data_IF_199210025724
#
_entry.id   IF_199210025724
#
_cell.length_a   1.000
_cell.length_b   1.000
_cell.length_c   1.000
_cell.angle_alpha   90.00
_cell.angle_beta   90.00
_cell.angle_gamma   90.00
#
_symmetry.space_group_name_H-M   'P 1'
#
loop_
_entity.id
_entity.type
_entity.pdbx_description
1 polymer ?
#
# COMPACT_ATOMS: atom_id res chain seq x y z
N UNK A 1 -22.67 22.54 -4.31
CA UNK A 1 -23.10 21.89 -3.08
C UNK A 1 -21.66 21.31 -2.49
N UNK A 2 -21.68 22.05 -1.17
CA UNK A 2 -20.26 21.85 -0.20
C UNK A 2 -21.17 21.16 0.99
N UNK A 3 -21.07 19.97 1.17
CA UNK A 3 -21.24 19.50 2.57
C UNK A 3 -19.80 20.05 2.98
N UNK A 4 -20.29 20.42 4.09
CA UNK A 4 -19.23 21.25 5.24
C UNK A 4 -19.23 20.03 5.88
N UNK A 5 -18.04 19.24 6.11
CA UNK A 5 -17.50 18.57 7.24
C UNK A 5 -17.44 19.30 8.82
N UNK A 6 -18.15 18.90 9.12
CA UNK A 6 -18.27 19.65 10.75
C UNK A 6 -17.04 19.46 11.33
N UNK A 7 -16.01 19.96 11.48
CA UNK A 7 -14.67 19.90 12.01
C UNK A 7 -14.29 19.73 13.65
N UNK A 8 -16.04 19.24 14.31
CA UNK A 8 -15.67 19.39 15.55
C UNK A 8 -15.98 17.49 16.23
N UNK A 9 -16.23 16.81 15.09
CA UNK A 9 -16.16 15.70 15.22
C UNK A 9 -15.37 15.17 14.95
N UNK A 10 -14.36 14.43 15.93
CA UNK A 10 -13.69 12.95 16.20
C UNK A 10 -14.16 12.22 15.69
N UNK A 11 -13.72 12.07 13.82
CA UNK A 11 -14.00 11.01 13.32
C UNK A 11 -13.15 9.91 13.88
N UNK A 12 -13.54 9.23 14.74
CA UNK A 12 -12.58 7.73 15.22
C UNK A 12 -13.58 6.73 14.60
N UNK A 13 -12.91 6.76 13.70
CA UNK A 13 -12.70 5.24 12.83
C UNK A 13 -14.01 5.10 11.79
N UNK A 14 -14.52 5.92 10.32
CA UNK A 14 -15.63 5.59 9.49
C UNK A 14 -15.33 4.54 8.52
N UNK A 15 -15.30 3.06 8.52
CA UNK A 15 -14.50 1.82 7.74
C UNK A 15 -15.77 1.03 6.94
N UNK A 16 -16.69 1.10 7.96
CA UNK A 16 -17.50 -0.20 7.89
C UNK A 16 -18.78 0.08 6.78
N UNK A 17 -19.62 0.87 6.74
CA UNK A 17 -21.01 1.39 6.08
C UNK A 17 -20.96 1.82 4.72
N UNK A 18 -20.94 1.18 3.38
CA UNK A 18 -21.55 1.81 2.41
C UNK A 18 -23.39 1.86 2.09
N UNK A 19 -23.77 1.57 2.78
CA UNK A 19 -25.04 1.36 2.84
C UNK A 19 -26.42 1.49 3.41
N UNK A 20 -26.14 1.99 4.91
CA UNK A 20 -26.94 1.94 5.79
C UNK A 20 -27.22 4.12 6.24
N UNK A 21 -28.39 4.04 6.12
CA UNK A 21 -28.93 5.11 6.69
C UNK A 21 -28.96 5.07 8.69
N UNK A 22 -28.10 5.02 8.91
CA UNK A 22 -27.58 4.58 10.27
C UNK A 22 -28.38 6.10 11.34
N UNK A 23 -29.69 5.43 12.11
CA UNK A 23 -29.91 5.90 13.18
C UNK A 23 -29.34 6.55 13.89
N UNK A 24 -29.17 7.84 14.17
CA UNK A 24 -28.52 8.76 15.57
C UNK A 24 -28.86 7.80 16.64
N UNK A 25 -27.53 7.65 17.82
CA UNK A 25 -27.92 7.42 19.54
C UNK A 25 -28.58 9.06 19.68
N UNK A 26 -30.26 8.42 20.73
CA UNK A 26 -30.79 10.12 20.66
C UNK A 26 -31.05 9.73 22.39
N UNK A 27 -30.44 8.68 22.45
CA UNK A 27 -30.64 8.93 24.91
C UNK A 27 -29.35 8.25 25.23
N UNK A 28 -29.63 8.36 26.37
CA UNK A 28 -28.16 7.64 27.17
C UNK A 28 -28.36 6.13 27.23
N UNK A 29 -29.60 5.46 27.51
CA UNK A 29 -29.89 3.84 27.15
C UNK A 29 -29.20 3.24 26.26
N UNK A 30 -29.86 3.81 25.26
CA UNK A 30 -29.28 3.50 24.09
C UNK A 30 -27.49 3.56 23.65
N UNK A 31 -26.79 4.60 24.01
CA UNK A 31 -25.58 4.71 24.38
C UNK A 31 -25.00 3.89 25.38
N UNK A 32 -25.57 3.86 26.59
CA UNK A 32 -24.80 2.71 27.22
C UNK A 32 -24.93 1.27 26.77
N UNK A 33 -26.32 0.77 26.28
CA UNK A 33 -26.40 -0.64 25.44
C UNK A 33 -25.24 -0.43 24.04
N UNK A 34 -25.00 0.47 23.17
CA UNK A 34 -24.19 0.47 22.54
C UNK A 34 -22.43 0.07 22.91
N UNK A 35 -22.75 0.70 23.73
CA UNK A 35 -21.21 0.95 24.67
C UNK A 35 -20.72 -0.44 25.12
N UNK A 36 -21.65 -1.49 25.61
CA UNK A 36 -21.72 -2.61 26.42
C UNK A 36 -21.69 -3.67 25.46
N UNK A 37 -22.15 -3.50 24.02
CA UNK A 37 -22.10 -4.46 23.04
C UNK A 37 -20.44 -4.29 22.69
N UNK A 38 -20.35 -3.06 22.09
CA UNK A 38 -18.58 -2.89 21.95
C UNK A 38 -17.73 -3.69 22.96
N UNK A 39 -17.98 -3.53 24.53
CA UNK A 39 -16.99 -4.35 25.34
C UNK A 39 -17.36 -5.74 25.29
N UNK A 40 -18.75 -6.14 25.11
CA UNK A 40 -18.77 -7.52 24.55
C UNK A 40 -17.74 -8.02 23.27
N UNK A 41 -18.35 -6.94 22.40
CA UNK A 41 -17.49 -7.24 21.28
C UNK A 41 -16.44 -7.96 21.18
N UNK A 42 -15.03 -7.00 22.48
CA UNK A 42 -13.63 -7.16 22.20
C UNK A 42 -13.53 -8.13 23.39
N UNK A 43 -14.31 -8.68 24.18
CA UNK A 43 -14.51 -10.34 24.72
C UNK A 43 -14.11 -11.22 23.55
N UNK A 44 -14.52 -11.28 22.84
CA UNK A 44 -14.97 -12.12 21.76
C UNK A 44 -13.92 -12.23 20.72
N UNK A 45 -12.96 -11.12 20.40
CA UNK A 45 -12.61 -10.68 19.45
C UNK A 45 -12.41 -9.45 19.00
N UNK A 46 -11.63 -9.14 17.79
CA UNK A 46 -11.43 -7.34 17.71
C UNK A 46 -11.61 -7.92 15.68
N UNK A 47 -11.57 -6.79 14.95
CA UNK A 47 -11.80 -6.44 14.15
C UNK A 47 -10.26 -5.90 13.54
N UNK A 48 -9.73 -6.60 12.34
CA UNK A 48 -8.23 -6.52 11.79
C UNK A 48 -8.46 -6.21 10.09
N UNK A 49 -7.86 -5.61 10.00
CA UNK A 49 -7.33 -5.66 8.92
C UNK A 49 -5.93 -5.62 8.53
N UNK A 50 -5.65 -7.20 7.95
CA UNK A 50 -4.13 -7.65 7.33
C UNK A 50 -3.93 -6.66 6.78
N UNK A 51 -2.22 -6.51 6.86
CA UNK A 51 -1.77 -5.07 6.19
C UNK A 51 -0.27 -6.05 5.98
N UNK A 52 0.22 -5.86 4.35
CA UNK A 52 1.64 -6.28 4.14
C UNK A 52 2.05 -5.44 3.53
N UNK A 53 2.88 -4.45 4.06
CA UNK A 53 3.70 -3.69 3.11
C UNK A 53 5.44 -3.73 2.77
N UNK A 54 5.50 -2.99 1.70
CA UNK A 54 7.06 -3.13 1.03
C UNK A 54 7.09 -4.23 0.31
N UNK A 55 6.50 -5.08 0.06
CA UNK A 55 5.88 -6.61 -0.81
C UNK A 55 5.65 -5.65 -2.48
N UNK A 56 4.68 -5.08 -2.37
CA UNK A 56 4.60 -4.33 -3.85
C UNK A 56 5.73 -3.51 -4.66
N UNK A 57 6.29 -4.29 -5.46
CA UNK A 57 7.81 -4.10 -6.54
C UNK A 57 7.86 -3.56 -7.65
N UNK A 58 6.62 -3.18 -7.58
CA UNK A 58 6.53 -2.80 -9.22
C UNK A 58 6.02 -1.03 -9.34
N UNK A 59 5.90 -0.33 -10.48
CA UNK A 59 5.72 1.02 -10.82
C UNK A 59 4.80 1.16 -12.24
N UNK A 60 3.94 1.88 -12.65
CA UNK A 60 3.95 2.32 -13.55
C UNK A 60 4.11 3.59 -14.26
N UNK A 61 4.70 3.28 -15.20
CA UNK A 61 4.95 4.36 -16.45
C UNK A 61 3.73 4.48 -17.20
N UNK A 62 3.62 5.51 -17.12
CA UNK A 62 2.19 6.44 -18.55
C UNK A 62 2.90 7.34 -19.09
N UNK A 63 2.93 7.48 -20.00
CA UNK A 63 3.26 8.92 -20.82
C UNK A 63 2.34 9.62 -20.93
N UNK A 64 0.86 9.53 -20.74
CA UNK A 64 0.27 10.56 -20.25
C UNK A 64 0.33 11.09 -18.89
N UNK A 65 0.78 10.99 -17.79
CA UNK A 65 1.33 11.59 -16.48
C UNK A 65 2.64 12.32 -17.01
N UNK A 66 3.27 12.15 -18.39
CA UNK A 66 3.89 13.24 -18.03
C UNK A 66 4.52 14.67 -18.22
N UNK A 67 3.12 15.47 -18.06
CA UNK A 67 2.53 16.29 -19.17
C UNK A 67 3.59 17.46 -19.67
N UNK A 68 4.10 16.36 -20.98
CA UNK A 68 4.94 17.14 -22.15
C UNK A 68 4.04 17.52 -23.34
N UNK A 69 4.56 18.24 -23.88
CA UNK A 69 4.32 18.94 -25.16
C UNK A 69 4.25 17.64 -26.09
N UNK A 70 3.16 17.83 -27.21
CA UNK A 70 2.73 16.51 -28.16
C UNK A 70 4.06 16.12 -28.71
N UNK A 71 5.03 17.32 -29.40
CA UNK A 71 6.12 16.96 -30.16
C UNK A 71 7.05 16.57 -29.41
N UNK A 72 7.29 16.60 -28.14
CA UNK A 72 8.17 15.68 -27.67
C UNK A 72 7.93 14.08 -27.87
N UNK A 73 6.56 13.85 -27.57
CA UNK A 73 6.34 12.39 -28.19
C UNK A 73 6.55 12.19 -29.67
N UNK A 74 6.64 10.54 -30.12
CA UNK A 74 6.31 10.23 -31.41
C UNK A 74 5.06 10.30 -31.16
N UNK A 75 4.07 10.64 -32.98
CA UNK A 75 2.78 10.67 -32.87
C UNK A 75 2.13 9.53 -32.74
N UNK A 76 2.76 8.24 -33.07
CA UNK A 76 2.75 6.71 -32.95
C UNK A 76 2.82 6.38 -32.23
N UNK A 77 3.37 6.27 -30.96
CA UNK A 77 3.71 5.74 -29.91
C UNK A 77 2.85 5.10 -29.48
N UNK A 78 3.17 3.50 -29.11
CA UNK A 78 2.63 2.35 -28.54
C UNK A 78 3.27 1.50 -27.93
N UNK A 79 3.15 0.94 -26.62
CA UNK A 79 2.40 1.37 -26.21
C UNK A 79 2.34 2.42 -25.01
N UNK A 80 1.52 3.29 -24.41
CA UNK A 80 1.46 4.90 -23.84
C UNK A 80 1.49 4.33 -22.31
N UNK A 81 1.50 2.95 -21.76
CA UNK A 81 1.75 2.89 -20.68
C UNK A 81 2.72 1.45 -20.21
N UNK A 82 3.34 1.07 -19.66
CA UNK A 82 4.36 -0.17 -19.03
C UNK A 82 4.89 0.03 -17.56
N UNK A 83 4.06 -1.56 -17.18
CA UNK A 83 4.51 -1.74 -15.92
C UNK A 83 5.86 -2.30 -15.47
N UNK A 84 6.62 -1.67 -14.81
CA UNK A 84 7.96 -2.37 -14.85
C UNK A 84 8.47 -2.40 -12.73
N UNK A 85 8.90 -3.74 -13.30
CA UNK A 85 9.00 -4.44 -11.74
C UNK A 85 10.52 -4.48 -11.16
N UNK A 86 10.65 -4.04 -10.01
CA UNK A 86 12.18 -4.17 -8.87
C UNK A 86 12.66 -5.12 -9.25
N UNK A 87 11.59 -6.50 -8.99
CA UNK A 87 12.75 -7.90 -9.11
C UNK A 87 11.99 -8.74 -10.59
N UNK A 88 12.95 -9.90 -10.67
CA UNK A 88 12.59 -10.99 -11.83
C UNK A 88 10.80 -11.54 -11.16
N UNK A 89 10.22 -12.25 -11.89
CA UNK A 89 9.43 -13.16 -11.68
C UNK A 89 9.27 -14.12 -10.52
N UNK A 90 10.59 -14.62 -10.64
CA UNK A 90 10.63 -15.62 -9.76
C UNK A 90 10.73 -15.33 -7.84
N UNK A 91 11.26 -13.81 -8.11
CA UNK A 91 11.46 -12.94 -6.64
C UNK A 91 10.00 -12.71 -6.31
N UNK A 92 9.39 -11.81 -7.60
CA UNK A 92 8.01 -11.83 -7.13
C UNK A 92 6.84 -12.68 -6.80
N UNK A 93 7.13 -14.12 -7.44
CA UNK A 93 6.38 -15.02 -7.12
C UNK A 93 6.35 -15.64 -5.52
N UNK A 94 7.71 -15.65 -5.23
CA UNK A 94 8.27 -16.01 -3.74
C UNK A 94 7.40 -15.05 -2.43
N UNK A 95 7.65 -13.51 -3.21
CA UNK A 95 7.06 -12.94 -2.04
C UNK A 95 5.42 -12.51 -2.24
N UNK A 96 4.92 -12.75 -3.55
CA UNK A 96 3.46 -13.37 -3.47
C UNK A 96 2.76 -14.14 -2.42
N UNK A 97 4.00 -15.45 -2.44
CA UNK A 97 3.76 -16.58 -1.78
C UNK A 97 3.52 -16.43 0.21
N UNK A 98 4.59 -15.36 0.16
CA UNK A 98 4.29 -14.91 1.29
C UNK A 98 3.31 -14.25 1.75
N UNK A 99 2.77 -13.29 1.40
CA UNK A 99 1.40 -12.42 0.85
C UNK A 99 0.19 -13.42 1.23
N UNK A 100 0.33 -14.47 0.60
CA UNK A 100 -1.07 -15.62 0.67
C UNK A 100 -0.71 -16.76 1.92
N UNK A 101 0.71 -16.71 2.14
CA UNK A 101 0.54 -17.59 3.50
C UNK A 101 0.00 -16.38 4.48
N UNK A 102 0.46 -15.42 4.76
CA UNK A 102 0.37 -14.40 5.86
C UNK A 102 -1.83 -14.56 5.67
N UNK A 103 -2.21 -13.89 4.72
CA UNK A 103 -3.27 -14.59 4.60
C UNK A 103 -4.13 -15.82 5.11
N UNK A 104 -3.08 -17.11 4.28
CA UNK A 104 -3.65 -18.08 4.89
C UNK A 104 -4.01 -18.49 6.69
N UNK A 105 -3.32 -17.74 7.59
CA UNK A 105 -3.24 -17.51 8.63
C UNK A 105 -5.15 -17.55 9.21
N UNK A 106 -5.84 -16.51 8.38
CA UNK A 106 -7.19 -16.26 8.89
C UNK A 106 -7.93 -17.10 8.60
N UNK A 107 -8.18 -18.53 8.91
CA UNK A 107 -9.40 -19.80 8.90
C UNK A 107 -10.68 -19.47 9.46
N UNK A 108 -11.84 -20.23 9.62
CA UNK A 108 -13.11 -20.30 10.45
C UNK A 108 -12.98 -20.54 11.70
N UNK A 109 -12.13 -21.25 11.95
CA UNK A 109 -11.28 -21.60 13.07
C UNK A 109 -11.35 -20.74 13.98
N UNK A 110 -10.41 -19.52 13.04
CA UNK A 110 -10.18 -18.29 14.22
C UNK A 110 -10.11 -17.20 13.75
N UNK A 111 -11.10 -17.11 12.82
CA UNK A 111 -11.79 -15.83 12.15
C UNK A 111 -12.90 -16.09 11.53
N UNK A 112 -13.32 -14.72 10.97
CA UNK A 112 -14.58 -14.18 9.81
C UNK A 112 -14.48 -13.48 9.37
N UNK A 113 -14.42 -13.72 7.81
CA UNK A 113 -14.35 -12.62 6.86
C UNK A 113 -15.21 -10.92 7.32
N UNK A 114 -14.84 -9.39 6.81
CA UNK A 114 -15.46 -8.81 7.39
C UNK A 114 -15.28 -7.75 6.22
N UNK A 115 -16.09 -6.73 6.20
CA UNK A 115 -16.15 -5.63 4.73
C UNK A 115 -14.46 -4.89 4.47
N UNK A 116 -13.96 -4.84 5.64
CA UNK A 116 -12.51 -3.84 6.04
C UNK A 116 -11.48 -5.16 6.05
N UNK A 117 -12.17 -6.37 6.17
CA UNK A 117 -10.66 -7.79 6.48
C UNK A 117 -11.54 -8.92 7.25
N UNK A 118 -11.01 -8.87 8.71
CA UNK A 118 -11.32 -10.03 9.37
C UNK A 118 -11.39 -9.41 11.05
N UNK A 119 -12.37 -10.25 11.34
CA UNK A 119 -13.05 -10.66 12.59
C UNK A 119 -12.21 -11.66 13.27
N UNK A 120 -10.71 -11.81 14.06
CA UNK A 120 -10.04 -12.52 14.73
C UNK A 120 -10.77 -12.66 16.14
N UNK A 121 -10.62 -13.96 16.39
CA UNK A 121 -10.99 -14.54 18.07
C UNK A 121 -10.09 -14.02 18.98
N UNK A 122 -10.19 -13.53 20.15
CA UNK A 122 -9.54 -13.12 21.57
C UNK A 122 -8.50 -14.25 21.53
N UNK A 123 -8.85 -15.62 20.98
CA UNK A 123 -8.00 -16.90 22.14
C UNK A 123 -7.08 -16.53 20.81
N UNK A 124 -6.81 -15.90 19.91
CA UNK A 124 -5.72 -16.27 18.96
C UNK A 124 -5.20 -15.08 18.58
N UNK A 125 -5.17 -14.17 19.42
CA UNK A 125 -4.29 -13.27 19.70
C UNK A 125 -2.99 -13.00 19.85
N UNK A 126 -2.65 -14.17 20.66
CA UNK A 126 -0.97 -14.75 20.82
C UNK A 126 -0.51 -15.02 19.49
N UNK A 127 -1.33 -15.87 19.12
CA UNK A 127 -1.26 -16.99 17.78
C UNK A 127 -0.76 -16.27 16.56
N UNK A 128 -1.37 -15.13 16.74
CA UNK A 128 -1.46 -14.12 15.27
C UNK A 128 0.10 -13.89 15.62
N UNK A 129 -0.02 -13.29 16.99
CA UNK A 129 1.11 -11.97 17.44
C UNK A 129 2.90 -13.27 16.82
N UNK A 130 2.44 -13.96 17.12
CA UNK A 130 3.51 -15.06 16.61
C UNK A 130 4.21 -15.73 15.19
N UNK A 131 2.94 -15.60 14.72
CA UNK A 131 2.84 -16.03 13.54
C UNK A 131 3.35 -14.86 12.97
N UNK A 132 3.03 -13.57 12.64
CA UNK A 132 3.36 -12.61 12.04
C UNK A 132 5.02 -12.08 12.19
N UNK A 133 5.47 -12.30 13.38
CA UNK A 133 6.62 -12.31 13.70
C UNK A 133 7.61 -13.22 13.18
N UNK A 134 7.21 -14.39 13.26
CA UNK A 134 7.70 -15.54 12.29
C UNK A 134 7.69 -15.17 11.03
N UNK A 135 6.53 -14.50 10.52
CA UNK A 135 6.28 -14.41 8.70
C UNK A 135 7.37 -13.55 8.41
N UNK A 136 7.13 -12.28 9.12
CA UNK A 136 8.31 -11.14 9.11
C UNK A 136 9.90 -11.78 9.17
N UNK A 137 10.15 -13.00 9.71
CA UNK A 137 11.88 -13.57 9.86
C UNK A 137 11.54 -14.34 8.95
N UNK A 138 10.89 -14.90 8.76
CA UNK A 138 10.69 -15.56 6.73
C UNK A 138 11.33 -15.24 5.54
N UNK A 139 10.44 -14.08 5.73
CA UNK A 139 10.51 -13.28 4.66
C UNK A 139 11.85 -12.35 4.69
N UNK A 140 12.15 -11.69 5.46
CA UNK A 140 13.61 -10.87 5.57
C UNK A 140 14.90 -12.16 5.02
N UNK A 141 14.49 -13.43 5.80
CA UNK A 141 15.46 -14.10 5.35
C UNK A 141 15.45 -14.98 4.17
N UNK A 142 14.12 -14.78 3.14
CA UNK A 142 14.29 -14.69 1.88
C UNK A 142 15.12 -13.72 0.86
N UNK A 143 14.64 -12.30 1.28
CA UNK A 143 14.99 -11.44 0.41
C UNK A 143 16.70 -11.32 0.59
N UNK A 144 16.77 -11.04 2.41
CA UNK A 144 18.49 -11.12 2.28
C UNK A 144 19.34 -12.24 1.46
N UNK A 145 18.75 -13.81 1.36
CA UNK A 145 19.19 -14.70 0.64
C UNK A 145 19.30 -14.58 -0.65
N UNK A 146 18.02 -13.76 -1.24
CA UNK A 146 18.06 -13.34 -2.71
C UNK A 146 18.47 -12.45 -3.42
N UNK A 147 18.63 -11.41 -2.65
CA UNK A 147 19.01 -10.05 -2.73
C UNK A 147 20.45 -9.34 -2.28
N UNK A 148 21.22 -10.07 -1.56
CA UNK A 148 22.74 -10.13 -1.00
C UNK A 148 23.51 -10.03 -2.02
N UNK A 149 25.04 -9.58 -2.13
CA UNK A 149 25.85 -9.54 -2.46
C UNK A 149 25.39 -8.22 -3.78
N UNK A 150 24.71 -7.61 -3.56
CA UNK A 150 24.35 -6.18 -4.63
C UNK A 150 23.67 -6.25 -5.34
N UNK A 151 22.95 -7.76 -5.41
CA UNK A 151 21.98 -8.20 -6.58
C UNK A 151 20.87 -6.85 -6.23
N UNK A 152 20.82 -6.47 -5.44
CA UNK A 152 19.07 -5.43 -4.84
C UNK A 152 19.70 -4.45 -5.82
N UNK A 153 20.65 -4.03 -6.10
CA UNK A 153 21.13 -2.55 -6.18
C UNK A 153 21.14 -2.70 -8.07
N UNK A 154 21.69 -4.05 -8.20
CA UNK A 154 21.38 -4.32 -9.57
C UNK A 154 20.08 -4.06 -10.27
N UNK A 155 19.15 -5.11 -9.64
CA UNK A 155 17.79 -4.59 -9.79
C UNK A 155 17.62 -3.39 -9.90
N UNK A 156 17.39 -2.77 -9.35
CA UNK A 156 17.03 -1.65 -8.44
C UNK A 156 17.45 -0.72 -10.11
N UNK A 157 19.16 -0.66 -10.45
CA UNK A 157 19.53 -0.04 -11.52
C UNK A 157 18.72 -0.29 -13.10
N UNK A 158 18.70 -1.88 -12.98
CA UNK A 158 17.70 -2.32 -14.03
C UNK A 158 16.52 -1.83 -14.52
N UNK A 159 15.46 -1.39 -13.51
CA UNK A 159 14.22 -1.59 -13.14
C UNK A 159 13.72 0.42 -13.79
N UNK A 160 15.24 0.99 -13.27
CA UNK A 160 15.16 2.52 -13.83
C UNK A 160 15.94 2.74 -15.39
N UNK A 161 16.47 1.69 -15.92
CA UNK A 161 17.35 1.71 -17.32
C UNK A 161 15.95 1.24 -18.02
N UNK A 162 15.05 -0.05 -17.36
CA UNK A 162 14.21 -0.30 -18.50
C UNK A 162 12.79 1.01 -18.62
N UNK A 163 12.86 1.54 -17.38
CA UNK A 163 12.18 2.84 -17.85
C UNK A 163 12.64 4.10 -18.37
N UNK A 164 13.69 4.11 -18.43
CA UNK A 164 14.54 5.13 -19.40
C UNK A 164 14.22 4.72 -20.79
N UNK A 165 14.78 3.27 -21.05
CA UNK A 165 14.50 2.77 -22.41
C UNK A 165 13.20 2.96 -23.03
N UNK A 166 12.10 2.70 -22.19
CA UNK A 166 10.51 2.81 -22.67
C UNK A 166 10.16 4.62 -22.80
N UNK A 167 10.82 5.12 -22.68
CA UNK A 167 10.83 6.69 -21.95
C UNK A 167 11.25 7.00 -23.91
N UNK A 168 12.75 5.87 -23.71
CA UNK A 168 13.45 6.70 -24.96
C UNK A 168 12.81 6.03 -26.62
N UNK A 169 12.11 5.00 -26.35
CA UNK A 169 11.26 4.65 -27.61
C UNK A 169 9.95 5.48 -27.91
N UNK A 170 9.63 5.99 -27.29
CA UNK A 170 8.20 7.23 -27.63
C UNK A 170 8.96 9.06 -27.29
N UNK A 171 10.38 8.93 -27.15
CA UNK A 171 10.67 9.97 -27.38
C UNK A 171 10.69 10.90 -29.03
N UNK A 172 10.61 11.77 -29.60
CA UNK A 172 10.98 12.47 -30.75
C UNK A 172 11.87 13.02 -30.59
N UNK A 173 12.71 13.10 -31.81
CA UNK A 173 13.72 13.79 -32.20
C UNK A 173 13.98 15.51 -31.39
N UNK A 174 12.61 16.01 -31.13
CA UNK A 174 12.19 17.39 -30.62
C UNK A 174 12.94 17.72 -28.93
N UNK A 175 12.40 16.30 -28.50
CA UNK A 175 12.48 16.70 -27.14
C UNK A 175 13.96 16.59 -26.54
N UNK A 176 14.06 17.70 -25.91
CA UNK A 176 15.83 17.77 -25.13
C UNK A 176 16.24 17.76 -24.20
N UNK A 177 15.77 15.56 -23.94
CA UNK A 177 15.96 14.94 -23.12
C UNK A 177 17.11 14.22 -23.47
N UNK A 178 18.23 13.81 -22.04
CA UNK A 178 19.69 13.29 -22.39
C UNK A 178 19.41 11.93 -21.13
N UNK A 179 18.61 10.83 -22.08
CA UNK A 179 18.66 9.18 -21.67
C UNK A 179 19.59 8.52 -22.10
N UNK A 180 20.60 8.40 -21.01
CA UNK A 180 21.89 7.80 -20.72
C UNK A 180 21.53 6.48 -20.72
N UNK A 181 22.33 5.46 -21.69
CA UNK A 181 22.33 4.53 -21.57
C UNK A 181 22.81 3.22 -20.16
N UNK A 182 23.56 4.29 -19.99
CA UNK A 182 24.33 3.47 -18.43
C UNK A 182 23.64 4.46 -16.93
N UNK A 183 23.54 3.74 -16.22
CA UNK A 183 23.05 4.19 -15.31
C UNK A 183 23.74 3.55 -13.67
N UNK A 184 24.34 4.38 -12.99
CA UNK A 184 25.35 3.91 -11.83
C UNK A 184 23.88 3.95 -10.31
N UNK A 185 24.16 3.89 -9.55
CA UNK A 185 23.78 4.25 -8.17
C UNK A 185 23.83 5.77 -7.73
N UNK A 186 25.08 6.04 -7.39
CA UNK A 186 25.16 7.73 -7.43
C UNK A 186 24.87 8.29 -7.98
N UNK A 187 24.05 8.20 -9.55
CA UNK A 187 23.37 9.04 -10.13
C UNK A 187 22.08 9.30 -9.42
N UNK A 188 21.28 8.21 -8.93
CA UNK A 188 20.12 7.92 -8.49
C UNK A 188 20.02 8.51 -7.44
N UNK A 189 21.12 8.42 -6.56
CA UNK A 189 21.47 9.04 -4.78
C UNK A 189 21.25 10.47 -5.68
N UNK A 190 21.97 10.59 -6.39
CA UNK A 190 22.67 12.56 -7.01
C UNK A 190 20.95 13.20 -7.11
N UNK A 191 20.52 12.47 -8.04
CA UNK A 191 19.11 13.16 -7.99
C UNK A 191 17.89 13.10 -7.41
N UNK A 192 17.95 12.03 -6.18
CA UNK A 192 17.02 11.96 -5.05
C UNK A 192 17.68 12.75 -4.26
N UNK A 193 18.89 12.94 -3.40
CA UNK A 193 19.25 14.29 -3.01
C UNK A 193 18.74 15.66 -3.41
N UNK A 194 18.83 15.98 -4.55
CA UNK A 194 18.89 17.13 -5.61
C UNK A 194 17.37 17.56 -5.51
N UNK A 195 16.31 16.49 -5.74
CA UNK A 195 15.03 16.82 -5.36
C UNK A 195 14.46 17.06 -3.83
N UNK A 196 15.30 16.58 -3.09
CA UNK A 196 14.92 16.76 -1.60
C UNK A 196 15.02 18.52 -1.20
N UNK A 197 16.28 18.70 -1.79
CA UNK A 197 16.47 19.99 -1.54
C UNK A 197 15.55 21.20 -2.52
N UNK A 198 15.09 21.04 -3.27
CA UNK A 198 14.41 21.53 -4.10
C UNK A 198 13.07 21.30 -4.54
N UNK A 199 12.29 20.59 -3.68
CA UNK A 199 10.95 19.99 -3.52
C UNK A 199 10.35 19.87 -4.75
N UNK A 200 10.94 19.21 -6.07
CA UNK A 200 10.32 18.83 -6.94
C UNK A 200 9.22 18.06 -6.91
N UNK A 201 8.42 17.73 -7.07
CA UNK A 201 6.88 16.67 -7.45
C UNK A 201 6.95 16.17 -8.94
N UNK A 202 6.44 15.17 -9.05
CA UNK A 202 5.51 15.02 -10.40
C UNK A 202 5.13 16.34 -11.43
N UNK A 203 4.18 17.27 -10.36
CA UNK A 203 3.44 18.20 -10.83
C UNK A 203 4.38 19.53 -11.79
N UNK A 204 5.28 19.71 -10.72
CA UNK A 204 6.03 20.84 -10.97
C UNK A 204 7.75 20.34 -11.55
N UNK A 205 7.52 19.05 -12.38
CA UNK A 205 9.14 18.84 -12.75
C UNK A 205 8.87 19.60 -14.40
N UNK A 206 9.96 19.90 -14.56
CA UNK A 206 10.07 20.83 -15.77
C UNK A 206 10.53 19.67 -17.02
N UNK A 207 9.61 19.24 -17.98
CA UNK A 207 9.80 18.47 -19.09
C UNK A 207 10.99 18.70 -20.53
N UNK A 208 10.92 20.19 -19.97
CA UNK A 208 12.02 20.99 -20.82
C UNK A 208 13.31 20.93 -20.29
N UNK A 209 13.88 20.19 -19.20
CA UNK A 209 15.63 19.87 -18.12
C UNK A 209 15.30 18.67 -19.58
N UNK A 210 16.71 18.70 -19.48
CA UNK A 210 17.31 17.22 -20.00
C UNK A 210 17.61 16.28 -19.37
N UNK A 211 17.52 16.15 -17.83
CA UNK A 211 17.24 15.39 -17.08
C UNK A 211 16.09 14.80 -16.57
N UNK A 212 15.22 15.71 -17.08
CA UNK A 212 13.78 15.16 -16.94
C UNK A 212 13.49 13.76 -17.13
N UNK A 213 13.43 12.96 -18.08
CA UNK A 213 13.45 11.44 -17.85
C UNK A 213 13.84 10.24 -16.46
N UNK A 214 15.27 10.81 -16.02
CA UNK A 214 15.53 10.58 -14.75
C UNK A 214 15.16 10.79 -13.30
N UNK A 215 14.99 12.40 -13.20
CA UNK A 215 14.24 13.20 -12.42
C UNK A 215 12.73 11.93 -11.94
N UNK A 216 12.00 12.22 -13.21
CA UNK A 216 10.54 11.70 -13.38
C UNK A 216 10.66 9.87 -12.96
N UNK A 217 11.83 9.06 -13.29
CA UNK A 217 11.58 7.85 -12.82
C UNK A 217 12.13 7.63 -11.15
N UNK A 218 12.76 8.82 -10.76
CA UNK A 218 13.53 8.93 -9.77
C UNK A 218 12.48 8.93 -8.68
N UNK A 219 11.21 9.99 -9.33
CA UNK A 219 10.50 10.07 -8.32
C UNK A 219 9.24 9.57 -8.35
N UNK A 220 8.95 8.58 -9.16
CA UNK A 220 8.59 7.40 -9.29
C UNK A 220 9.02 6.39 -8.61
N UNK A 221 10.30 6.02 -8.58
CA UNK A 221 10.77 5.00 -7.67
C UNK A 221 11.00 5.23 -6.28
N UNK A 222 10.54 6.15 -5.69
CA UNK A 222 11.30 7.03 -4.39
C UNK A 222 10.69 5.78 -3.43
N UNK A 223 9.92 4.90 -3.36
CA UNK A 223 9.13 4.29 -2.41
C UNK A 223 10.25 2.71 -2.69
N UNK A 224 11.41 3.07 -3.87
CA UNK A 224 11.78 2.09 -3.47
C UNK A 224 13.50 2.47 -2.63
N UNK A 225 13.65 1.52 -1.57
CA UNK A 225 15.00 2.37 -1.20
C UNK A 225 16.43 1.98 -1.88
N UNK A 226 17.50 2.55 -1.42
CA UNK A 226 18.75 2.82 -2.41
C UNK A 226 19.35 1.39 -1.85
N UNK A 227 19.07 1.30 -0.36
CA UNK A 227 20.03 -0.29 0.00
C UNK A 227 19.24 -1.39 0.55
N UNK A 228 19.85 -2.62 0.06
CA UNK A 228 19.12 -3.89 0.83
C UNK A 228 18.08 -3.98 2.24
N UNK A 229 19.36 -3.55 3.10
CA UNK A 229 18.98 -3.27 4.63
C UNK A 229 17.70 -2.17 5.15
N UNK A 230 17.98 -1.08 3.97
CA UNK A 230 16.14 -0.24 4.26
C UNK A 230 15.29 -1.36 3.12
N UNK A 231 15.53 -1.83 2.60
CA UNK A 231 14.22 -2.45 2.16
C UNK A 231 13.65 -3.85 2.60
N UNK A 232 14.61 -4.35 3.53
CA UNK A 232 14.09 -5.20 4.76
C UNK A 232 13.33 -4.73 5.55
N UNK A 233 14.07 -3.80 5.80
CA UNK A 233 13.32 -2.66 7.25
C UNK A 233 11.74 -1.75 6.92
N UNK A 234 11.50 -1.41 5.39
CA UNK A 234 10.14 -1.13 5.07
C UNK A 234 9.17 -2.72 4.73
N UNK A 235 9.59 -3.58 4.86
CA UNK A 235 8.83 -4.64 4.73
C UNK A 235 8.15 -5.37 6.16
N UNK A 236 6.97 -5.27 6.18
CA UNK A 236 6.03 -5.17 7.51
C UNK A 236 5.11 -6.03 7.29
N UNK A 237 4.54 -7.09 8.18
CA UNK A 237 3.64 -8.15 8.45
C UNK A 237 2.86 -7.84 9.75
N UNK A 238 2.09 -6.69 9.49
CA UNK A 238 0.43 -6.46 11.05
C UNK A 238 -0.62 -6.07 10.34
N UNK A 239 -1.22 -6.32 11.71
CA UNK A 239 -2.58 -6.22 11.63
C UNK A 239 -2.78 -4.61 11.96
N UNK A 240 -4.11 -3.80 11.18
CA UNK A 240 -4.33 -2.65 11.56
C UNK A 240 -5.59 -2.91 12.61
N UNK A 241 -5.62 -2.35 13.79
CA UNK A 241 -7.27 -2.36 14.86
C UNK A 241 -8.23 -1.89 13.53
N UNK A 242 -10.00 -2.03 13.32
CA UNK A 242 -10.59 -1.51 12.98
C UNK A 242 -11.65 -1.31 14.16
N UNK A 243 -12.26 -0.20 14.10
CA UNK A 243 -13.55 -0.22 14.95
C UNK A 243 -14.12 -0.08 14.05
N UNK A 244 -15.91 -0.03 14.80
CA UNK A 244 -17.06 -0.08 14.73
C UNK A 244 -17.76 0.75 15.34
N UNK A 245 -18.44 1.97 14.33
CA UNK A 245 -19.65 3.06 14.87
C UNK A 245 -20.60 2.75 15.75
N UNK A 246 -20.69 3.19 17.06
CA UNK A 246 -21.22 2.95 18.33
C UNK A 246 -22.96 2.64 17.71
N UNK A 247 -23.07 3.53 17.00
CA UNK A 247 -24.62 3.77 16.19
C UNK A 247 -25.02 2.29 15.20
N UNK A 248 -24.35 1.59 14.91
CA UNK A 248 -24.71 0.04 14.59
C UNK A 248 -24.79 -0.86 16.04
N UNK A 249 -24.43 -0.53 16.92
CA UNK A 249 -24.78 -1.44 18.68
C UNK A 249 -25.64 -0.66 19.54
N UNK A 250 -26.20 0.48 19.06
CA UNK A 250 -27.53 0.93 19.94
C UNK A 250 -28.57 0.22 19.95
N UNK A 251 -29.23 -0.81 18.78
CA UNK A 251 -30.56 -1.48 18.87
C UNK A 251 -30.00 -2.90 19.18
N UNK A 252 -28.84 -2.96 19.18
CA UNK A 252 -28.93 -4.70 18.95
C UNK A 252 -28.06 -5.12 20.15
N UNK A 253 -28.31 -6.49 20.39
CA UNK A 253 -27.53 -7.59 21.68
C UNK A 253 -26.41 -8.29 21.17
N UNK A 254 -25.68 -8.34 21.59
CA UNK A 254 -24.48 -9.14 21.40
C UNK A 254 -24.07 -9.97 22.63
N UNK A 255 -24.30 -11.47 22.47
CA UNK A 255 -24.11 -12.09 23.17
C UNK A 255 -23.08 -13.28 22.81
N UNK A 256 -22.94 -13.38 21.74
CA UNK A 256 -22.22 -14.41 20.95
C UNK A 256 -21.39 -13.95 19.93
N UNK A 257 -20.49 -14.83 19.52
CA UNK A 257 -20.16 -15.01 17.98
C UNK A 257 -20.88 -14.58 16.90
N UNK A 258 -21.99 -15.71 17.26
CA UNK A 258 -22.77 -15.56 16.44
C UNK A 258 -23.91 -14.03 15.84
N UNK A 259 -24.05 -13.82 16.85
CA UNK A 259 -24.28 -12.08 16.93
C UNK A 259 -23.44 -11.00 16.48
N UNK A 260 -22.66 -11.12 16.16
CA UNK A 260 -21.32 -10.43 15.60
C UNK A 260 -21.12 -10.92 14.32
N UNK A 261 -21.22 -12.02 13.73
CA UNK A 261 -21.44 -12.41 12.35
C UNK A 261 -22.82 -11.84 11.71
N UNK A 262 -23.56 -11.82 12.30
CA UNK A 262 -25.26 -11.34 11.72
C UNK A 262 -25.15 -9.71 11.78
N UNK A 263 -24.41 -9.60 12.69
CA UNK A 263 -24.19 -7.81 12.98
C UNK A 263 -23.13 -7.31 11.24
N UNK A 264 -21.96 -8.33 11.04
CA UNK A 264 -21.32 -7.92 9.79
C UNK A 264 -21.96 -7.92 8.57
N UNK A 265 -23.12 -8.81 8.46
CA UNK A 265 -23.66 -9.21 7.46
C UNK A 265 -24.48 -8.40 7.20
N UNK A 266 -25.01 -6.93 8.23
CA UNK A 266 -26.12 -6.25 7.74
C UNK A 266 -25.37 -4.96 7.60
N UNK A 267 -23.92 -4.89 7.61
CA UNK A 267 -23.28 -3.23 7.07
C UNK A 267 -22.23 -3.88 5.67
#
# INVERSE_FOLDING_TARGET
MSELTNPQQLSFFSELSLKADIKSITNLSQFDNALNNLIKISEFGAFVQLKIQGLHTMYTLDLQELDVPENFLKSDHSPTSMNISLFPEEIRDNLQRFSDEAKSFFTDKNSFPTPSGFFIYRSHFTLWKHFAEKMKKSIDKYIYSALSHGSYTQHLIQSIIDGLHFIRSAASPNAPWEISKSIHLKDIETARNKQEGTYETLHNLKNTDPRFPLKFLVLKTQHFPLSLSHFISHVQVYSIFKSIHLEFLADRSIESIRDIKELVQDI
#
